data_IF_642765338246
#
_entry.id   IF_642765338246
#
_cell.length_a   1.000
_cell.length_b   1.000
_cell.length_c   1.000
_cell.angle_alpha   90.00
_cell.angle_beta   90.00
_cell.angle_gamma   90.00
#
_symmetry.space_group_name_H-M   'P 1'
#
loop_
_entity.id
_entity.type
_entity.pdbx_description
1 polymer ?
#
# COMPACT_ATOMS: atom_id res chain seq x y z
N UNK A 1 -23.28 -14.68 2.80
CA UNK A 1 -23.16 -13.98 1.37
C UNK A 1 -22.37 -13.28 2.12
N UNK A 2 -20.72 -12.74 1.11
CA UNK A 2 -20.34 -11.69 1.78
C UNK A 2 -20.00 -10.49 0.49
N UNK A 3 -20.83 -10.11 -0.37
CA UNK A 3 -21.12 -9.26 -1.33
C UNK A 3 -20.99 -7.98 -0.63
N UNK A 4 -21.40 -7.58 0.73
CA UNK A 4 -21.49 -6.06 0.81
C UNK A 4 -20.32 -5.95 2.12
N UNK A 5 -19.09 -7.06 2.04
CA UNK A 5 -18.58 -7.16 3.16
C UNK A 5 -17.33 -6.60 2.53
N UNK A 6 -16.94 -5.40 2.79
CA UNK A 6 -14.72 -4.92 2.89
C UNK A 6 -14.18 -6.44 2.88
N UNK A 7 -13.60 -6.41 1.46
CA UNK A 7 -12.83 -7.05 1.54
C UNK A 7 -11.41 -7.20 1.52
N UNK A 8 -10.25 -7.64 2.01
CA UNK A 8 -8.79 -6.74 2.35
C UNK A 8 -7.96 -7.88 1.77
N UNK A 9 -7.18 -7.84 0.50
CA UNK A 9 -6.43 -9.22 0.71
C UNK A 9 -5.32 -8.70 0.51
N UNK A 10 -4.42 -9.52 1.57
CA UNK A 10 -3.21 -9.41 2.21
C UNK A 10 -2.20 -10.74 1.90
N UNK A 11 -0.86 -10.33 1.52
CA UNK A 11 0.55 -11.29 0.97
C UNK A 11 1.29 -10.66 1.52
N UNK A 12 2.51 -11.22 1.20
CA UNK A 12 4.04 -10.76 2.08
C UNK A 12 4.82 -9.61 0.82
N UNK A 13 5.06 -10.67 -0.52
CA UNK A 13 5.70 -10.60 -1.47
C UNK A 13 5.18 -9.57 -2.17
N UNK A 14 6.02 -8.69 -2.75
CA UNK A 14 5.57 -7.11 -3.78
C UNK A 14 5.13 -8.40 -5.30
N UNK A 15 4.17 -8.04 -5.85
CA UNK A 15 3.85 -8.12 -7.81
C UNK A 15 5.29 -7.86 -8.22
N UNK A 16 5.67 -6.48 -7.80
CA UNK A 16 6.82 -5.98 -8.88
C UNK A 16 7.50 -5.84 -7.53
N UNK A 17 9.02 -6.33 -7.81
CA UNK A 17 10.34 -5.58 -7.59
C UNK A 17 11.83 -5.74 -8.06
N UNK A 18 12.47 -5.58 -7.65
CA UNK A 18 13.82 -5.72 -7.78
C UNK A 18 14.31 -7.26 -7.50
N UNK A 19 13.77 -7.53 -6.88
CA UNK A 19 14.20 -9.28 -6.51
C UNK A 19 13.33 -10.54 -7.52
N UNK A 20 14.25 -11.32 -7.61
CA UNK A 20 13.84 -13.00 -7.71
C UNK A 20 12.62 -13.08 -7.10
N UNK A 21 12.14 -12.92 -6.25
CA UNK A 21 11.49 -13.24 -5.04
C UNK A 21 9.63 -12.66 -5.06
N UNK A 22 9.95 -12.37 -5.72
CA UNK A 22 8.49 -11.18 -6.65
C UNK A 22 7.60 -12.04 -6.70
N UNK A 23 6.15 -12.07 -6.62
CA UNK A 23 5.27 -13.44 -7.05
C UNK A 23 5.32 -13.18 -8.66
N UNK A 24 5.60 -14.19 -8.50
CA UNK A 24 5.41 -14.17 -10.89
C UNK A 24 4.21 -14.87 -11.22
N UNK A 25 3.43 -15.61 -10.82
CA UNK A 25 2.04 -16.12 -11.20
C UNK A 25 1.07 -14.84 -10.71
N UNK A 26 0.39 -14.32 -11.38
CA UNK A 26 -0.08 -12.84 -11.02
C UNK A 26 -1.53 -13.07 -11.22
N UNK A 27 -2.06 -14.43 -11.65
CA UNK A 27 -3.20 -14.36 -12.39
C UNK A 27 -4.22 -14.58 -11.55
N UNK A 28 -4.42 -14.33 -10.00
CA UNK A 28 -4.66 -14.68 -9.57
C UNK A 28 -5.37 -12.70 -8.71
N UNK A 29 -4.98 -11.95 -8.98
CA UNK A 29 -5.20 -9.97 -9.20
C UNK A 29 -6.85 -10.43 -10.00
N UNK A 30 -6.42 -10.69 -10.84
CA UNK A 30 -7.62 -10.85 -11.65
C UNK A 30 -8.76 -11.21 -11.53
N UNK A 31 -8.44 -12.46 -10.28
CA UNK A 31 -9.87 -12.82 -9.53
C UNK A 31 -10.28 -12.50 -8.62
N UNK A 32 -9.36 -11.23 -7.76
CA UNK A 32 -9.55 -10.69 -6.91
C UNK A 32 -10.14 -9.31 -7.40
N UNK A 33 -9.84 -8.92 -8.18
CA UNK A 33 -11.08 -7.73 -9.10
C UNK A 33 -12.05 -8.24 -9.37
N UNK A 34 -12.36 -9.61 -9.65
CA UNK A 34 -13.66 -10.00 -10.28
C UNK A 34 -14.54 -10.33 -9.06
N UNK A 35 -14.13 -10.77 -8.10
CA UNK A 35 -14.46 -11.03 -6.75
C UNK A 35 -14.77 -9.52 -5.92
N UNK A 36 -14.94 -8.61 -6.16
CA UNK A 36 -14.93 -7.43 -5.93
C UNK A 36 -13.70 -6.80 -4.27
N UNK A 37 -12.66 -7.37 -4.58
CA UNK A 37 -11.38 -6.70 -3.54
C UNK A 37 -11.51 -5.06 -4.47
N UNK A 38 -10.66 -4.35 -3.93
CA UNK A 38 -10.59 -2.86 -3.99
C UNK A 38 -9.25 -2.59 -3.29
N UNK A 39 -8.59 -3.03 -2.78
CA UNK A 39 -6.93 -2.79 -2.60
C UNK A 39 -6.33 -4.03 -1.64
N UNK A 40 -5.05 -4.04 -1.74
CA UNK A 40 -4.50 -4.80 -1.51
C UNK A 40 -3.07 -4.49 -0.71
N UNK A 41 -2.82 -5.32 0.44
CA UNK A 41 -1.42 -4.66 1.62
C UNK A 41 -0.51 -5.96 1.21
N UNK A 42 0.69 -5.25 1.01
CA UNK A 42 2.04 -5.96 1.05
C UNK A 42 3.43 -5.45 1.45
N UNK A 43 4.20 -6.05 1.89
CA UNK A 43 5.38 -5.99 2.61
C UNK A 43 6.57 -6.34 1.40
N UNK A 44 7.81 -6.59 2.15
CA UNK A 44 8.88 -7.19 1.43
C UNK A 44 9.88 -6.39 0.82
N UNK A 45 9.51 -5.64 0.09
CA UNK A 45 10.15 -4.04 -0.35
C UNK A 45 11.02 -3.60 0.35
N UNK A 46 10.58 -3.26 1.77
CA UNK A 46 11.21 -2.47 3.25
C UNK A 46 10.76 -0.97 2.52
N UNK A 47 9.29 -0.48 1.63
CA UNK A 47 9.37 0.84 1.76
C UNK A 47 7.34 0.68 0.93
N UNK A 48 7.44 2.36 2.24
CA UNK A 48 6.22 2.46 1.84
C UNK A 48 5.99 3.04 0.35
N UNK A 49 4.89 2.55 -0.22
CA UNK A 49 4.35 2.24 -1.66
C UNK A 49 3.41 1.98 -2.33
N UNK A 50 2.64 2.88 -3.53
CA UNK A 50 1.16 2.58 -3.80
C UNK A 50 1.70 2.42 -5.39
N UNK A 51 0.49 1.87 -5.90
CA UNK A 51 0.35 1.55 -7.45
C UNK A 51 -1.14 1.28 -7.23
N UNK A 52 -1.76 1.14 -8.86
CA UNK A 52 -3.04 0.78 -9.29
C UNK A 52 -2.48 -0.38 -10.10
N UNK A 53 -3.53 -1.35 -10.27
CA UNK A 53 -3.86 -2.47 -11.11
C UNK A 53 -5.18 -2.55 -11.43
N UNK A 54 -4.81 -1.67 -12.66
CA UNK A 54 -6.39 -1.84 -13.51
C UNK A 54 -7.11 -2.79 -14.47
N UNK A 55 -8.13 -3.44 -13.98
CA UNK A 55 -8.49 -4.47 -14.59
C UNK A 55 -9.35 -4.08 -16.01
N UNK A 56 -10.79 -3.03 -15.41
CA UNK A 56 -11.12 -2.86 -16.89
C UNK A 56 -10.50 -1.47 -16.74
N UNK A 57 -10.95 -0.91 -18.24
CA UNK A 57 -10.17 0.25 -18.58
C UNK A 57 -11.48 2.19 -18.62
N UNK A 58 -12.68 1.13 -18.21
CA UNK A 58 -13.37 2.17 -18.07
C UNK A 58 -13.18 2.96 -17.07
N UNK A 59 -13.34 4.25 -16.46
CA UNK A 59 -13.39 5.27 -15.42
C UNK A 59 -14.08 4.74 -14.18
N UNK A 60 -15.06 3.63 -14.35
CA UNK A 60 -15.69 3.27 -13.23
C UNK A 60 -15.20 1.52 -13.30
N UNK A 61 -14.52 1.46 -13.89
CA UNK A 61 -13.91 0.16 -14.16
C UNK A 61 -12.84 -0.74 -12.89
N UNK A 62 -13.47 -2.01 -12.96
CA UNK A 62 -12.50 -2.84 -11.66
C UNK A 62 -11.03 -2.59 -11.44
N UNK A 63 -10.36 -2.07 -10.28
CA UNK A 63 -9.21 -2.05 -10.02
C UNK A 63 -8.97 -2.44 -8.61
N UNK A 64 -7.41 -2.46 -8.73
CA UNK A 64 -7.18 -3.26 -7.62
C UNK A 64 -5.94 -1.49 -7.10
N UNK A 65 -6.03 -0.94 -5.69
CA UNK A 65 -4.99 -0.16 -5.10
C UNK A 65 -3.98 -0.80 -4.52
N UNK A 66 -2.61 -0.89 -5.07
CA UNK A 66 -1.39 -1.45 -4.18
C UNK A 66 -0.94 -0.58 -2.81
N UNK A 67 -1.17 -0.79 -1.77
CA UNK A 67 -0.42 -0.43 -0.31
C UNK A 67 0.46 -1.49 0.39
N UNK A 68 1.69 -0.64 0.00
CA UNK A 68 3.47 -1.52 0.33
C UNK A 68 3.32 -0.49 1.77
N UNK A 69 3.53 -1.29 2.92
CA UNK A 69 3.57 -1.34 4.59
C UNK A 69 5.21 -0.68 4.55
N UNK A 70 6.13 -0.46 4.25
CA UNK A 70 7.39 -0.28 4.57
C UNK A 70 8.02 -1.48 5.45
N UNK A 71 8.65 -0.63 6.31
CA UNK A 71 9.45 -0.94 7.01
C UNK A 71 9.25 -1.34 8.53
N UNK A 72 8.79 -2.06 9.49
CA UNK A 72 8.01 -1.38 10.88
C UNK A 72 9.01 -1.64 11.97
N UNK A 73 10.21 -3.02 11.87
CA UNK A 73 11.09 -2.94 12.75
C UNK A 73 12.01 -4.30 12.41
N UNK A 74 12.44 -4.39 11.08
CA UNK A 74 13.27 -4.85 10.43
C UNK A 74 15.07 -4.30 10.96
N UNK A 75 15.51 -5.24 11.16
CA UNK A 75 17.59 -4.80 11.31
C UNK A 75 17.49 -3.97 10.14
N UNK A 76 18.59 -2.78 11.03
CA UNK A 76 19.56 -1.78 10.29
C UNK A 76 19.94 -2.47 8.61
N UNK A 77 20.62 -3.49 8.94
CA UNK A 77 21.12 -3.70 7.58
C UNK A 77 19.97 -4.37 6.50
N UNK A 78 18.88 -4.50 6.85
CA UNK A 78 17.83 -4.60 5.75
C UNK A 78 17.54 -3.21 5.56
N UNK A 79 17.65 -2.62 5.95
CA UNK A 79 16.76 -1.00 5.88
C UNK A 79 17.38 -0.63 3.98
N UNK A 80 16.49 -0.28 2.98
CA UNK A 80 17.03 0.00 1.87
C UNK A 80 17.53 1.48 2.73
N UNK A 81 18.61 1.83 2.05
CA UNK A 81 19.51 3.32 2.22
C UNK A 81 18.30 4.42 1.64
N UNK A 82 18.25 5.05 2.20
CA UNK A 82 17.61 6.15 2.66
C UNK A 82 16.12 6.33 2.64
N UNK A 83 15.36 5.23 3.40
CA UNK A 83 14.10 4.91 3.61
C UNK A 83 14.20 4.62 5.42
N UNK A 84 13.11 5.08 5.90
CA UNK A 84 13.43 4.94 7.33
C UNK A 84 12.23 3.73 7.61
N UNK A 85 12.53 3.81 8.95
CA UNK A 85 11.30 2.71 9.55
C UNK A 85 9.69 2.86 9.06
N UNK A 86 8.93 2.46 9.29
CA UNK A 86 7.64 3.28 8.40
C UNK A 86 6.61 1.72 8.94
N UNK A 87 5.49 2.02 9.29
CA UNK A 87 3.74 1.86 8.99
C UNK A 87 2.71 2.08 8.19
N UNK A 88 1.65 1.48 8.02
CA UNK A 88 0.54 2.96 7.83
C UNK A 88 -0.55 2.76 8.76
N UNK A 89 -1.04 3.38 9.24
CA UNK A 89 -2.42 3.43 9.66
C UNK A 89 -4.07 3.24 8.64
N UNK A 90 -4.69 2.58 8.71
CA UNK A 90 -6.04 2.38 7.98
C UNK A 90 -6.69 2.83 8.50
N UNK A 91 -7.83 4.33 8.09
CA UNK A 91 -8.93 4.59 8.79
C UNK A 91 -10.19 4.62 7.36
N UNK A 92 -10.76 3.18 8.24
CA UNK A 92 -11.90 2.78 7.39
C UNK A 92 -13.23 3.47 7.58
N UNK A 93 -13.81 4.57 6.98
CA UNK A 93 -15.26 5.59 7.23
C UNK A 93 -15.97 5.54 6.00
N UNK A 94 -17.35 5.11 6.13
CA UNK A 94 -18.36 4.86 4.74
C UNK A 94 -17.44 3.94 3.44
N UNK A 95 -17.64 5.16 2.48
CA UNK A 95 -17.12 4.29 1.40
C UNK A 95 -15.82 4.71 1.14
N UNK A 96 -14.70 5.10 2.30
CA UNK A 96 -13.32 5.97 1.54
C UNK A 96 -12.51 4.60 2.84
N UNK A 97 -11.31 4.11 2.11
CA UNK A 97 -10.10 4.26 2.98
C UNK A 97 -9.44 5.45 3.22
N UNK A 98 -8.69 5.86 4.17
CA UNK A 98 -7.54 6.69 4.31
C UNK A 98 -6.20 6.21 4.48
N UNK A 99 -5.63 5.72 4.23
CA UNK A 99 -3.83 5.40 4.19
C UNK A 99 -3.34 6.09 5.08
N UNK A 100 -2.74 6.47 6.45
CA UNK A 100 -1.61 7.72 6.45
C UNK A 100 -0.57 6.02 6.65
N UNK A 101 0.58 7.27 6.40
CA UNK A 101 2.14 6.19 6.42
C UNK A 101 2.77 7.23 7.87
N UNK A 102 3.34 6.56 8.72
CA UNK A 102 4.38 7.22 9.73
C UNK A 102 5.50 6.55 9.44
N UNK A 103 6.52 7.16 10.25
CA UNK A 103 7.99 6.73 9.93
C UNK A 103 8.21 7.30 11.08
N UNK A 104 9.66 6.54 11.59
CA UNK A 104 10.94 7.21 12.47
C UNK A 104 12.24 6.78 12.19
N UNK A 105 12.91 8.14 12.51
CA UNK A 105 14.06 7.80 12.13
C UNK A 105 15.29 7.10 12.83
N UNK A 106 15.11 6.99 14.01
CA UNK A 106 15.99 6.25 15.29
C UNK A 106 15.63 5.09 15.56
N UNK A 107 16.26 4.33 15.91
CA UNK A 107 15.73 2.48 16.46
C UNK A 107 14.97 2.64 17.20
N UNK A 108 14.81 3.47 18.37
CA UNK A 108 14.32 3.78 19.44
C UNK A 108 13.67 5.21 19.03
N UNK A 109 13.43 5.38 18.33
CA UNK A 109 12.71 7.15 18.23
C UNK A 109 10.87 7.27 18.34
N UNK A 110 10.21 8.56 17.98
CA UNK A 110 9.04 8.54 18.10
C UNK A 110 8.89 8.30 16.59
N UNK A 111 7.41 7.71 16.62
CA UNK A 111 6.69 7.87 15.24
C UNK A 111 5.80 9.20 14.77
N UNK A 112 6.26 9.57 13.86
CA UNK A 112 5.55 11.24 13.04
C UNK A 112 5.44 10.75 12.04
N UNK A 113 4.45 11.64 11.32
CA UNK A 113 3.78 11.73 9.82
C UNK A 113 4.87 11.77 8.99
N UNK A 114 4.59 10.69 7.75
CA UNK A 114 5.34 10.67 6.54
C UNK A 114 4.63 11.43 5.46
N UNK A 115 5.36 12.65 5.06
CA UNK A 115 4.52 13.31 4.26
C UNK A 115 5.34 13.23 3.06
N UNK A 116 5.37 11.52 2.60
CA UNK A 116 5.64 11.12 1.25
C UNK A 116 4.49 11.37 -0.36
N UNK A 117 3.50 11.59 0.29
CA UNK A 117 2.69 11.48 -0.84
C UNK A 117 2.54 13.16 -1.27
N UNK A 118 3.02 13.18 -2.89
CA UNK A 118 2.97 14.20 -3.62
C UNK A 118 1.40 14.73 -3.94
N UNK A 119 1.24 15.63 -4.29
CA UNK A 119 -0.21 16.51 -4.01
C UNK A 119 -0.83 17.18 -5.50
N UNK A 120 0.67 17.18 -6.12
CA UNK A 120 0.37 17.21 -7.58
C UNK A 120 1.47 19.53 -7.38
N UNK A 121 1.73 19.85 -8.63
CA UNK A 121 2.31 20.81 -8.59
C UNK A 121 1.95 22.25 -7.50
N UNK A 122 3.05 22.32 -7.25
CA UNK A 122 3.06 23.53 -5.97
C UNK A 122 2.08 23.04 -4.49
N UNK A 123 1.54 21.60 -4.32
CA UNK A 123 1.07 21.59 -3.18
C UNK A 123 2.24 20.63 -2.14
N UNK A 124 2.22 20.82 -0.79
CA UNK A 124 2.63 20.16 -0.26
C UNK A 124 2.29 18.72 -0.20
N UNK A 125 3.50 17.49 0.14
CA UNK A 125 3.19 16.19 0.12
C UNK A 125 2.55 16.11 1.52
N UNK A 126 1.42 15.05 1.66
CA UNK A 126 1.17 14.68 2.44
C UNK A 126 1.35 13.38 3.05
N UNK A 127 0.81 13.16 4.78
CA UNK A 127 1.34 11.72 5.10
C UNK A 127 0.31 11.43 5.00
N UNK A 128 -0.61 11.36 4.21
CA UNK A 128 -2.11 10.10 3.74
C UNK A 128 -2.10 10.45 2.15
N UNK A 129 -3.33 9.80 1.69
CA UNK A 129 -4.18 9.34 0.83
C UNK A 129 -5.04 8.59 0.55
N UNK A 130 -6.64 8.49 -0.21
CA UNK A 130 -7.57 8.03 -0.05
C UNK A 130 -8.07 7.34 -0.98
N UNK A 131 -8.54 5.92 -1.13
CA UNK A 131 -8.75 4.88 -1.68
C UNK A 131 -10.67 4.72 -1.68
N UNK A 132 -11.05 5.02 -2.86
CA UNK A 132 -12.55 4.60 -2.69
C UNK A 132 -13.01 2.96 -2.83
N UNK A 133 -13.57 2.93 -1.91
CA UNK A 133 -14.12 1.27 -1.72
C UNK A 133 -15.30 1.09 -2.21
#
# INVERSE_FOLDING_TARGET
DYGNCLKIAVWHHALNSAGSDRITDQGFIQQLAVAGFRFFLHGHIHKAETSLFRYDLSPTGRKLDQIGAGTFGAPTQELIPGYPWQYNLLKVKDNQLTVYTRRREEINGAWKPDSRWTQGAGVGALDYYSIEL
#
